data_IF_974242531566
#
_entry.id   IF_974242531566
#
_cell.length_a   1.000
_cell.length_b   1.000
_cell.length_c   1.000
_cell.angle_alpha   90.00
_cell.angle_beta   90.00
_cell.angle_gamma   90.00
#
_symmetry.space_group_name_H-M   'P 1'
#
loop_
_entity.id
_entity.type
_entity.pdbx_description
1 polymer ?
#
# COMPACT_ATOMS: atom_id res chain seq x y z
N UNK A 1 10.15 24.21 -5.50
CA UNK A 1 9.56 23.11 -4.38
C UNK A 1 8.60 22.95 -4.12
N UNK A 2 7.63 24.21 -4.17
CA UNK A 2 6.08 23.90 -4.03
C UNK A 2 5.09 22.66 -4.71
N UNK A 3 5.61 23.30 -5.79
CA UNK A 3 4.98 22.05 -7.50
C UNK A 3 4.96 20.75 -6.68
N UNK A 4 6.40 20.01 -6.78
CA UNK A 4 6.62 18.68 -6.52
C UNK A 4 5.69 17.92 -5.31
N UNK A 5 6.38 19.23 -4.05
CA UNK A 5 6.13 18.42 -3.01
C UNK A 5 4.20 18.52 -2.84
N UNK A 6 2.96 20.06 -3.75
CA UNK A 6 1.87 19.40 -3.83
C UNK A 6 1.40 17.87 -4.58
N UNK A 7 2.18 18.02 -5.88
CA UNK A 7 2.10 16.87 -6.82
C UNK A 7 2.18 15.32 -6.00
N UNK A 8 3.02 15.22 -5.05
CA UNK A 8 3.46 14.32 -4.57
C UNK A 8 2.26 14.13 -3.25
N UNK A 9 1.88 15.03 -2.59
CA UNK A 9 0.88 15.18 -1.66
C UNK A 9 -0.51 14.81 -2.27
N UNK A 10 -0.73 14.60 -3.62
CA UNK A 10 -2.39 14.75 -4.30
C UNK A 10 -2.07 13.36 -4.70
N UNK A 11 -0.94 12.88 -4.99
CA UNK A 11 -0.51 11.39 -5.66
C UNK A 11 -0.63 10.31 -4.12
N UNK A 12 -0.58 10.88 -3.02
CA UNK A 12 -0.47 9.89 -1.57
C UNK A 12 -1.50 10.01 -1.40
N UNK A 13 -2.16 11.08 -0.97
CA UNK A 13 -3.72 11.06 -0.51
C UNK A 13 -4.50 10.47 -1.80
N UNK A 14 -4.53 10.29 -2.89
CA UNK A 14 -5.00 9.13 -3.64
C UNK A 14 -5.06 7.95 -3.20
N UNK A 15 -3.59 7.35 -3.13
CA UNK A 15 -3.69 6.50 -2.52
C UNK A 15 -4.30 5.93 -1.08
N UNK A 16 -4.53 6.59 -0.54
CA UNK A 16 -4.89 6.51 0.94
C UNK A 16 -6.75 6.08 0.88
N UNK A 17 -6.95 7.35 -0.21
CA UNK A 17 -8.38 7.05 -0.64
C UNK A 17 -8.87 5.19 -1.21
N UNK A 18 -8.33 5.30 -2.24
CA UNK A 18 -8.04 3.86 -2.98
C UNK A 18 -7.85 2.73 -1.48
N UNK A 19 -7.30 2.77 -0.33
CA UNK A 19 -6.91 1.78 0.20
C UNK A 19 -8.05 2.10 1.01
N UNK A 20 -9.14 3.36 1.23
CA UNK A 20 -9.61 3.24 2.25
C UNK A 20 -10.81 2.39 1.97
N UNK A 21 -11.44 2.67 0.26
CA UNK A 21 -12.17 1.98 -0.46
C UNK A 21 -12.03 0.45 -0.09
N UNK A 22 -10.68 0.02 -0.57
CA UNK A 22 -10.35 -1.61 -0.27
C UNK A 22 -10.82 -2.11 0.88
N UNK A 23 -10.67 -1.41 2.30
CA UNK A 23 -10.69 -1.94 3.50
C UNK A 23 -12.36 -1.44 3.71
N UNK A 24 -13.23 -0.29 3.24
CA UNK A 24 -14.79 -0.81 3.46
C UNK A 24 -15.56 -1.96 2.85
N UNK A 25 -15.06 -2.35 1.79
CA UNK A 25 -15.48 -3.67 0.98
C UNK A 25 -14.98 -5.00 1.92
N UNK A 26 -13.87 -4.81 2.74
CA UNK A 26 -13.85 -6.06 3.99
C UNK A 26 -14.06 -5.74 5.28
N UNK A 27 -15.03 -4.47 5.53
CA UNK A 27 -15.73 -4.04 6.99
C UNK A 27 -14.46 -4.52 7.98
N UNK A 28 -13.11 -3.30 7.84
CA UNK A 28 -12.23 -3.46 8.37
C UNK A 28 -12.33 -2.52 9.72
N UNK A 29 -12.68 -2.27 10.64
CA UNK A 29 -12.47 -1.72 11.86
C UNK A 29 -11.72 -0.08 11.70
N UNK A 30 -12.22 1.20 12.02
CA UNK A 30 -11.50 2.39 11.60
C UNK A 30 -10.52 2.38 12.61
N UNK A 31 -10.30 1.94 13.86
CA UNK A 31 -9.08 1.42 14.49
C UNK A 31 -7.73 1.13 13.74
N UNK A 32 -8.09 -0.05 13.16
CA UNK A 32 -7.11 -1.06 12.18
C UNK A 32 -6.64 -0.18 10.91
N UNK A 33 -8.00 0.69 10.24
CA UNK A 33 -7.43 1.34 8.60
C UNK A 33 -6.43 2.12 9.15
N UNK A 34 -5.95 2.99 10.02
CA UNK A 34 -4.44 3.46 10.02
C UNK A 34 -3.17 2.85 9.67
N UNK A 35 -3.21 1.80 10.11
CA UNK A 35 -2.06 0.54 9.70
C UNK A 35 -1.89 0.30 8.13
N UNK A 36 -3.24 -0.23 7.82
CA UNK A 36 -3.37 -0.59 6.28
C UNK A 36 -3.43 0.79 5.24
N UNK A 37 -3.35 2.04 5.84
CA UNK A 37 -3.20 3.15 4.87
C UNK A 37 -1.66 3.72 5.05
N UNK A 38 -0.87 3.15 6.45
CA UNK A 38 0.65 3.50 6.24
C UNK A 38 1.07 2.37 5.57
N UNK A 39 0.24 0.84 5.42
CA UNK A 39 1.33 0.15 4.41
C UNK A 39 1.14 0.81 3.17
N UNK A 40 -0.16 0.86 2.86
CA UNK A 40 -0.30 1.74 1.53
C UNK A 40 0.81 3.11 1.28
N UNK A 41 1.14 4.03 2.15
CA UNK A 41 2.28 4.94 2.14
C UNK A 41 3.52 4.55 1.84
N UNK A 42 3.96 3.07 2.29
CA UNK A 42 4.93 2.45 2.10
C UNK A 42 4.93 2.21 0.45
N UNK A 43 3.99 1.60 -0.29
CA UNK A 43 4.34 1.08 -0.96
C UNK A 43 4.26 2.13 -2.17
N UNK A 44 3.44 3.12 -1.84
CA UNK A 44 3.51 4.33 -2.77
C UNK A 44 4.69 5.12 -2.53
N UNK A 45 5.06 5.09 -1.46
CA UNK A 45 6.79 5.53 -1.39
C UNK A 45 8.15 5.24 -2.45
N UNK A 46 8.08 3.70 -2.63
CA UNK A 46 8.49 2.92 -3.16
C UNK A 46 8.48 2.93 -5.03
N UNK A 47 7.59 2.93 -5.18
CA UNK A 47 6.73 3.58 -6.27
C UNK A 47 7.38 4.83 -7.09
N UNK A 48 7.59 6.07 -5.87
CA UNK A 48 7.56 7.17 -6.26
C UNK A 48 9.00 7.70 -5.87
N UNK A 49 9.76 6.30 -5.53
CA UNK A 49 11.04 6.68 -5.72
C UNK A 49 11.71 5.55 -6.82
N UNK A 50 10.67 5.17 -7.78
CA UNK A 50 11.13 4.71 -8.97
C UNK A 50 11.29 2.90 -8.90
N UNK A 51 11.40 2.32 -7.98
CA UNK A 51 11.20 1.32 -7.69
C UNK A 51 9.79 0.16 -8.18
N UNK A 52 9.82 -0.96 -9.55
CA UNK A 52 9.31 -1.33 -10.26
C UNK A 52 9.39 -2.47 -10.53
N UNK A 53 8.28 -3.48 -11.18
CA UNK A 53 8.48 -4.79 -11.80
C UNK A 53 8.29 -5.83 -10.66
N UNK A 54 9.84 -6.69 -10.89
CA UNK A 54 9.94 -7.63 -9.59
C UNK A 54 10.45 -7.12 -8.57
N UNK A 55 11.24 -5.82 -8.39
CA UNK A 55 11.78 -5.47 -7.55
C UNK A 55 10.91 -4.73 -6.54
N UNK A 56 9.90 -4.07 -6.98
CA UNK A 56 8.89 -3.93 -6.21
C UNK A 56 8.06 -5.13 -5.58
N UNK A 57 7.84 -5.92 -6.60
CA UNK A 57 6.72 -7.29 -6.00
C UNK A 57 7.49 -7.93 -4.50
N UNK A 58 8.83 -8.08 -4.44
CA UNK A 58 9.69 -8.11 -4.05
C UNK A 58 9.87 -7.31 -2.62
N UNK A 59 10.04 -6.43 -2.51
CA UNK A 59 9.99 -5.16 -1.62
C UNK A 59 8.49 -5.10 -0.58
N UNK A 60 7.08 -5.07 -1.52
CA UNK A 60 5.85 -5.22 -1.15
C UNK A 60 5.49 -6.70 -0.29
N UNK A 61 6.70 -7.94 -1.03
CA UNK A 61 6.34 -9.04 -0.30
C UNK A 61 7.12 -8.71 1.25
N UNK A 62 7.82 -8.07 1.41
CA UNK A 62 8.33 -8.10 2.70
C UNK A 62 7.66 -6.87 3.33
N UNK A 63 6.92 -5.95 2.54
CA UNK A 63 6.13 -4.93 3.99
C UNK A 63 4.75 -6.25 4.24
N UNK A 64 4.26 -7.31 3.17
CA UNK A 64 3.18 -7.99 3.75
C UNK A 64 3.73 -8.14 5.20
N UNK A 65 4.67 -8.94 4.96
CA UNK A 65 5.35 -9.71 6.26
C UNK A 65 5.48 -9.04 7.01
N UNK A 66 6.22 -7.92 7.36
CA UNK A 66 6.22 -6.94 8.44
C UNK A 66 5.10 -6.65 8.99
N UNK A 67 3.89 -6.39 8.18
CA UNK A 67 3.03 -5.93 8.84
C UNK A 67 1.57 -7.20 9.13
N UNK A 68 1.78 -8.14 8.48
CA UNK A 68 1.37 -9.85 9.10
C UNK A 68 2.01 -9.85 10.34
N UNK A 69 3.47 -9.29 10.81
CA UNK A 69 3.78 -9.35 11.67
C UNK A 69 3.59 -8.79 12.96
N UNK A 70 2.94 -7.34 12.76
CA UNK A 70 2.39 -6.82 13.36
C UNK A 70 0.47 -6.51 13.88
N UNK A 71 0.23 -8.22 13.27
CA UNK A 71 -1.04 -8.53 13.78
C UNK A 71 -2.59 -8.17 12.50
N UNK A 72 -2.08 -7.13 11.30
CA UNK A 72 -2.82 -7.44 10.03
C UNK A 72 -2.70 -8.21 9.39
N UNK A 73 -4.08 -8.79 8.71
CA UNK A 73 -4.98 -9.85 8.04
C UNK A 73 -3.69 -9.83 6.37
N UNK A 74 -3.11 -10.36 6.22
CA UNK A 74 -2.38 -10.95 5.13
C UNK A 74 -3.03 -10.73 3.99
N UNK A 75 -4.61 -11.41 3.71
CA UNK A 75 -5.71 -10.98 2.43
C UNK A 75 -5.86 -9.95 2.03
N UNK A 76 -5.69 -8.99 3.15
CA UNK A 76 -6.08 -7.28 3.41
C UNK A 76 -4.70 -7.13 2.43
N UNK A 77 -3.62 -7.17 2.83
CA UNK A 77 -2.54 -6.49 2.01
C UNK A 77 -2.43 -6.67 1.01
N UNK A 78 -2.41 -8.04 0.95
CA UNK A 78 -2.69 -9.02 -0.87
C UNK A 78 -3.46 -8.03 -1.89
N UNK A 79 -4.57 -7.92 -1.43
CA UNK A 79 -5.79 -7.13 -1.92
C UNK A 79 -5.34 -5.64 -2.08
N UNK A 80 -4.86 -4.98 -1.36
CA UNK A 80 -4.26 -3.20 -1.12
C UNK A 80 -3.62 -3.59 -2.30
N UNK A 81 -2.18 -4.58 -2.23
CA UNK A 81 -1.02 -4.63 -3.62
C UNK A 81 -1.74 -4.84 -4.81
N UNK A 82 -2.77 -5.65 -4.67
CA UNK A 82 -3.14 -5.78 -5.98
C UNK A 82 -4.08 -4.39 -6.59
N UNK A 83 -4.72 -3.93 -5.66
CA UNK A 83 -6.04 -3.49 -5.92
C UNK A 83 -6.02 -2.09 -6.21
N UNK A 84 -4.89 -1.57 -5.07
CA UNK A 84 -4.34 0.02 -5.11
C UNK A 84 -3.10 0.01 -6.14
N UNK A 85 -2.60 -0.76 -6.12
CA UNK A 85 -0.84 -0.57 -6.63
C UNK A 85 -0.49 -1.58 -8.29
N UNK A 86 -1.49 -2.40 -8.38
CA UNK A 86 -1.54 -3.52 -9.36
C UNK A 86 -0.21 -3.87 -9.46
N UNK A 87 0.25 -4.60 -8.31
CA UNK A 87 1.67 -5.27 -8.04
C UNK A 87 1.05 -6.73 -7.71
N UNK A 88 1.38 -7.49 -8.81
CA UNK A 88 1.87 -8.81 -8.80
C UNK A 88 2.64 -9.39 -7.72
N UNK A 89 1.98 -10.33 -7.18
CA UNK A 89 2.74 -11.51 -6.06
C UNK A 89 4.17 -11.75 -7.35
N UNK A 90 5.24 -11.51 -6.30
CA UNK A 90 6.58 -11.99 -6.52
C UNK A 90 6.72 -13.54 -7.35
N UNK A 91 7.62 -13.29 -8.48
CA UNK A 91 7.33 -14.48 -9.04
C UNK A 91 8.42 -15.85 -8.16
N UNK A 92 8.45 -17.24 -7.89
CA UNK A 92 8.93 -17.88 -7.24
C UNK A 92 10.22 -18.11 -7.90
#
# INVERSE_FOLDING_TARGET
>A
MAAKFSSNTQSLMAAYEAVAQTLDAQGVSMIQRVYYKAFGAEVWRLENMGVSGESLALEVAVLIAKWVGRGLAQAVLEDIRTQVFNVVAPGV
#
